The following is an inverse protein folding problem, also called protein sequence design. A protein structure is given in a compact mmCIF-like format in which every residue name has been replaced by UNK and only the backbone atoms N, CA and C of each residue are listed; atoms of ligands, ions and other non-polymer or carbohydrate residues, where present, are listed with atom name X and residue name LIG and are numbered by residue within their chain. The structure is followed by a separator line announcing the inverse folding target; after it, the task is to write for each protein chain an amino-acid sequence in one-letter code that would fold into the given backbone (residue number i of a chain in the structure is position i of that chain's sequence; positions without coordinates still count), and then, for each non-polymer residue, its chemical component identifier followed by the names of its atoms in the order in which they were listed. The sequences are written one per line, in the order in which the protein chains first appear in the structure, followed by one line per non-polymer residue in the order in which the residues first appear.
data_IF_491779963665
#
_entry.id   IF_491779963665
#
_cell.length_a   1.000
_cell.length_b   1.000
_cell.length_c   1.000
_cell.angle_alpha   90.00
_cell.angle_beta   90.00
_cell.angle_gamma   90.00
#
_symmetry.space_group_name_H-M   'P 1'
#
loop_
_entity.id
_entity.type
_entity.pdbx_description
1 polymer ?
#
# COMPACT_ATOMS: atom_id res chain seq x y z
N UNK A 1 -2.71 41.56 -14.73
CA UNK A 1 -2.28 40.59 -14.10
C UNK A 1 -2.92 39.87 -13.34
N UNK A 2 -3.60 39.06 -13.27
CA UNK A 2 -4.31 38.33 -12.06
C UNK A 2 -4.29 36.96 -11.57
N UNK A 3 -3.12 36.55 -10.72
CA UNK A 3 -3.08 35.58 -10.41
C UNK A 3 -4.21 34.78 -9.65
N UNK A 4 -4.80 33.86 -10.34
CA UNK A 4 -5.54 33.14 -9.98
C UNK A 4 -4.82 31.82 -8.85
N UNK A 5 -4.93 32.45 -7.72
CA UNK A 5 -3.74 31.16 -6.70
C UNK A 5 -4.32 30.05 -7.10
N UNK A 6 -3.74 29.17 -7.21
CA UNK A 6 -4.20 27.78 -6.77
C UNK A 6 -3.89 27.25 -5.41
N UNK A 7 -5.19 27.38 -4.70
CA UNK A 7 -5.24 26.74 -3.79
C UNK A 7 -5.02 25.54 -3.75
N UNK A 8 -4.00 24.60 -3.98
CA UNK A 8 -3.33 23.70 -3.68
C UNK A 8 -4.09 22.94 -2.41
N UNK A 9 -4.81 22.52 -2.03
CA UNK A 9 -5.68 21.84 -1.27
C UNK A 9 -4.85 20.82 -0.79
N UNK A 10 -3.79 20.71 0.09
CA UNK A 10 -3.28 19.91 1.12
C UNK A 10 -3.81 18.62 1.49
N UNK A 11 -3.16 17.42 0.30
CA UNK A 11 -4.74 16.16 0.69
C UNK A 11 -4.15 15.83 2.50
N UNK A 12 -5.36 15.58 2.88
CA UNK A 12 -5.74 15.61 4.56
C UNK A 12 -4.39 14.26 4.73
N UNK A 13 -3.60 13.94 5.34
CA UNK A 13 -2.89 12.31 5.73
C UNK A 13 -4.09 11.59 6.63
N UNK A 14 -4.46 10.39 5.83
CA UNK A 14 -5.16 9.70 6.37
C UNK A 14 -4.65 9.37 8.31
N UNK A 15 -5.08 9.16 8.71
CA UNK A 15 -5.67 8.81 9.98
C UNK A 15 -5.29 7.50 10.61
N UNK A 16 -3.51 7.42 11.41
CA UNK A 16 -3.03 6.46 11.70
C UNK A 16 -3.93 5.76 12.95
N UNK A 17 -4.05 4.71 12.64
CA UNK A 17 -4.48 4.29 14.15
C UNK A 17 -3.46 3.97 14.84
N UNK A 18 -3.70 3.89 16.22
CA UNK A 18 -2.44 3.88 17.53
C UNK A 18 -1.60 2.58 17.28
N UNK A 19 -2.00 1.49 16.67
CA UNK A 19 -1.12 0.34 16.09
C UNK A 19 -0.18 0.82 15.09
N UNK A 20 -1.03 1.28 14.50
CA UNK A 20 0.02 1.58 13.37
C UNK A 20 0.92 2.30 13.32
N UNK A 21 0.88 3.35 14.27
CA UNK A 21 1.74 4.65 15.67
C UNK A 21 2.81 3.98 15.90
N UNK A 22 2.34 2.46 16.63
CA UNK A 22 3.34 1.61 17.66
C UNK A 22 4.19 0.44 16.63
N UNK A 23 4.13 0.49 14.89
CA UNK A 23 5.14 -0.10 14.29
C UNK A 23 3.80 -1.52 13.94
N UNK A 24 2.94 -1.57 14.84
CA UNK A 24 2.12 -2.80 14.19
C UNK A 24 0.95 -2.70 13.31
N UNK A 25 1.26 -3.62 12.08
CA UNK A 25 0.26 -2.89 11.33
C UNK A 25 -0.46 -4.84 11.17
N UNK A 26 -1.25 -4.28 12.30
CA UNK A 26 -2.63 -5.45 12.46
C UNK A 26 -2.68 -6.45 11.08
N UNK A 27 -3.12 -5.79 10.37
CA UNK A 27 -3.51 -6.88 9.36
C UNK A 27 -2.26 -7.74 8.48
N UNK A 28 -1.25 -6.79 8.55
CA UNK A 28 -0.11 -7.92 7.35
C UNK A 28 0.24 -8.40 8.62
N UNK A 29 0.68 -8.16 10.42
CA UNK A 29 0.89 -9.82 11.27
C UNK A 29 0.11 -10.54 11.23
N UNK A 30 -1.39 -10.27 10.89
CA UNK A 30 -2.15 -11.66 10.62
C UNK A 30 -2.15 -12.50 9.70
N UNK A 31 -1.89 -11.61 8.59
CA UNK A 31 -2.13 -12.57 7.19
C UNK A 31 -0.48 -13.04 7.17
N UNK A 32 0.45 -12.96 7.48
CA UNK A 32 2.29 -13.33 7.39
C UNK A 32 2.55 -14.58 8.33
N UNK A 33 1.24 -14.90 9.35
CA UNK A 33 1.28 -15.47 10.38
C UNK A 33 0.57 -16.66 9.66
N UNK A 34 0.85 -17.76 9.48
CA UNK A 34 0.08 -19.46 8.56
C UNK A 34 -1.36 -19.46 10.02
N UNK A 35 -1.01 -19.84 11.08
CA UNK A 35 -2.18 -19.88 11.87
C UNK A 35 -3.44 -19.27 12.21
N UNK A 36 -2.74 -17.29 12.19
CA UNK A 36 -4.04 -16.42 12.46
C UNK A 36 -4.46 -16.16 11.22
N UNK A 37 -3.75 -16.60 9.96
CA UNK A 37 -4.60 -16.23 8.86
C UNK A 37 -5.46 -17.57 8.45
N UNK A 38 -5.10 -18.79 8.69
CA UNK A 38 -6.37 -19.70 8.55
C UNK A 38 -7.19 -19.26 10.03
N UNK A 39 -6.86 -19.32 10.85
CA UNK A 39 -8.01 -19.02 12.17
C UNK A 39 -8.86 -17.88 11.88
N UNK A 40 -8.38 -16.71 10.82
CA UNK A 40 -9.34 -15.25 10.90
C UNK A 40 -9.42 -15.04 9.10
N UNK A 41 -9.39 -16.31 8.46
CA UNK A 41 -9.80 -16.35 6.92
C UNK A 41 -11.05 -15.97 6.68
N UNK A 42 -11.67 -16.29 7.45
CA UNK A 42 -13.42 -15.13 6.71
C UNK A 42 -13.76 -13.88 7.98
N UNK A 43 -12.70 -13.99 8.49
CA UNK A 43 -12.87 -12.17 9.03
C UNK A 43 -12.43 -11.19 8.31
N UNK A 44 -13.57 -10.00 8.17
CA UNK A 44 -12.95 -9.13 7.66
C UNK A 44 -12.38 -7.89 8.42
N UNK A 45 -11.17 -7.27 8.26
CA UNK A 45 -10.61 -6.38 9.24
C UNK A 45 -11.12 -4.90 8.36
N UNK A 46 -11.59 -4.28 9.30
CA UNK A 46 -11.95 -3.15 8.72
C UNK A 46 -11.25 -1.94 8.72
N UNK A 47 -11.14 -1.56 7.76
CA UNK A 47 -9.30 -0.36 7.29
C UNK A 47 -8.11 -1.03 7.49
N UNK A 48 -7.85 -2.23 7.08
CA UNK A 48 -7.17 -2.86 7.22
C UNK A 48 -6.11 -2.88 5.82
N UNK A 49 -6.96 -2.96 4.60
CA UNK A 49 -5.93 -3.05 3.25
C UNK A 49 -5.90 -4.31 3.31
N UNK A 50 -4.82 -4.64 2.57
CA UNK A 50 -4.35 -6.38 1.60
C UNK A 50 -2.77 -6.25 1.88
N UNK A 51 -2.69 -7.37 1.86
CA UNK A 51 -0.90 -7.58 1.87
C UNK A 51 -1.04 -7.34 0.17
N UNK A 52 0.44 -6.71 0.61
CA UNK A 52 0.98 -6.05 -1.16
C UNK A 52 1.41 -7.44 -1.80
N UNK A 53 0.78 -7.97 -3.32
CA UNK A 53 1.07 -8.77 -4.06
C UNK A 53 1.17 -8.20 -5.71
N UNK A 54 1.93 -8.44 -5.61
CA UNK A 54 2.08 -8.28 -7.54
C UNK A 54 2.23 -9.18 -8.36
N UNK A 55 0.85 -9.70 -9.24
CA UNK A 55 1.52 -10.99 -10.02
C UNK A 55 2.83 -11.02 -11.11
N UNK A 56 3.20 -11.48 -11.26
CA UNK A 56 4.84 -11.73 -12.19
C UNK A 56 4.48 -11.52 -13.84
N UNK A 57 2.74 -11.64 -14.34
CA UNK A 57 2.24 -11.29 -15.48
C UNK A 57 2.25 -9.69 -15.95
N UNK A 58 1.62 -9.15 -14.76
CA UNK A 58 1.46 -7.94 -14.72
C UNK A 58 2.75 -6.75 -14.61
N UNK A 59 3.58 -7.32 -14.21
CA UNK A 59 5.22 -6.59 -14.26
C UNK A 59 5.36 -6.72 -15.57
N UNK A 60 6.03 -5.52 -15.93
CA UNK A 60 6.48 -4.93 -17.73
C UNK A 60 7.45 -6.31 -17.91
N UNK A 61 7.37 -7.07 -19.24
CA UNK A 61 8.48 -7.63 -19.65
C UNK A 61 9.26 -6.76 -20.06
N UNK A 62 10.77 -7.10 -19.86
CA UNK A 62 12.14 -6.79 -19.96
C UNK A 62 11.97 -6.83 -21.71
N UNK A 63 11.57 -6.06 -21.67
CA UNK A 63 12.52 -5.77 -23.33
C UNK A 63 13.52 -5.38 -22.80
N UNK A 64 14.97 -5.58 -23.65
CA UNK A 64 16.39 -5.10 -23.22
C UNK A 64 16.34 -3.64 -22.73
N UNK A 65 16.78 -3.35 -21.43
CA UNK A 65 17.12 -2.51 -21.21
C UNK A 65 17.27 -0.98 -22.29
N UNK A 66 17.01 -0.34 -22.71
CA UNK A 66 17.54 0.93 -23.28
C UNK A 66 18.69 1.49 -23.14
N UNK A 67 20.01 1.02 -23.78
CA UNK A 67 21.47 1.11 -23.47
C UNK A 67 20.89 2.62 -23.72
N UNK A 68 21.28 3.22 -23.01
CA UNK A 68 21.33 4.35 -22.78
C UNK A 68 23.04 4.59 -23.93
N UNK A 69 22.83 5.34 -25.01
CA UNK A 69 24.19 5.43 -25.57
C UNK A 69 24.70 7.36 -25.29
N UNK A 70 25.75 7.20 -25.19
CA UNK A 70 26.44 8.36 -25.13
C UNK A 70 26.20 9.26 -24.18
#
# INVERSE_FOLDING_TARGET
MSGRGKTGGKARAKAKTRSSRAGLQFPLAVRNDEELNKLLGGVTIAQGGVLPNIQAVLLPKKTEKAVKSK
#
